data_IF_739329066580
#
_entry.id   IF_739329066580
#
_cell.length_a   1.000
_cell.length_b   1.000
_cell.length_c   1.000
_cell.angle_alpha   90.00
_cell.angle_beta   90.00
_cell.angle_gamma   90.00
#
_symmetry.space_group_name_H-M   'P 1'
#
loop_
_entity.id
_entity.type
_entity.pdbx_description
1 polymer ?
#
# COMPACT_ATOMS: atom_id res chain seq x y z
N UNK A 1 -9.93 0.13 20.32
CA UNK A 1 -10.48 1.08 18.76
C UNK A 1 -10.95 0.77 17.71
N UNK A 2 -12.59 0.97 17.49
CA UNK A 2 -13.61 0.43 16.68
C UNK A 2 -12.80 0.65 15.42
N UNK A 3 -12.56 -0.28 14.19
CA UNK A 3 -12.19 -0.08 13.24
C UNK A 3 -13.43 -0.33 12.00
N UNK A 4 -13.82 1.06 11.69
CA UNK A 4 -14.66 1.42 11.06
C UNK A 4 -14.32 1.13 9.39
N UNK A 5 -15.04 0.42 8.90
CA UNK A 5 -14.81 -0.59 7.53
C UNK A 5 -15.69 0.29 6.20
N UNK A 6 -14.99 2.13 6.46
CA UNK A 6 -15.91 2.42 5.75
C UNK A 6 -14.99 3.09 4.21
N UNK A 7 -15.27 3.75 3.58
CA UNK A 7 -14.76 3.65 2.04
C UNK A 7 -13.12 4.57 2.26
N UNK A 8 -13.33 5.30 3.29
CA UNK A 8 -12.10 5.77 3.94
C UNK A 8 -10.90 4.44 3.95
N UNK A 9 -11.05 3.82 4.81
CA UNK A 9 -10.50 2.15 5.36
C UNK A 9 -10.00 1.35 3.98
N UNK A 10 -11.29 1.37 3.27
CA UNK A 10 -11.32 0.82 2.01
C UNK A 10 -10.56 0.90 0.86
N UNK A 11 -10.44 2.64 0.98
CA UNK A 11 -9.51 3.02 -0.18
C UNK A 11 -8.44 3.00 0.32
N UNK A 12 -7.43 2.71 1.63
CA UNK A 12 -6.04 2.33 1.71
C UNK A 12 -5.63 1.33 1.99
N UNK A 13 -7.07 0.26 2.20
CA UNK A 13 -6.45 -1.61 1.35
C UNK A 13 -6.50 -1.47 0.41
N UNK A 14 -7.23 -0.60 -0.43
CA UNK A 14 -6.85 -0.87 -1.68
C UNK A 14 -5.38 -0.53 -2.43
N UNK A 15 -5.15 0.86 -1.67
CA UNK A 15 -3.86 1.05 -2.13
C UNK A 15 -2.27 -0.17 -1.61
N UNK A 16 -3.26 -0.80 -0.11
CA UNK A 16 -2.00 -1.77 -0.03
C UNK A 16 -1.93 -3.53 -0.79
N UNK A 17 -3.03 -3.44 -1.29
CA UNK A 17 -3.41 -4.56 -2.46
C UNK A 17 -2.43 -4.03 -3.55
N UNK A 18 -2.96 -3.28 -3.95
CA UNK A 18 -2.18 -2.60 -5.69
C UNK A 18 -1.22 -2.77 -5.38
N UNK A 19 -0.35 -1.75 -4.73
CA UNK A 19 1.00 -1.77 -4.26
C UNK A 19 1.59 -2.91 -3.80
N UNK A 20 0.85 -4.11 -3.61
CA UNK A 20 1.09 -5.50 -2.92
C UNK A 20 1.82 -5.43 -1.80
N UNK A 21 2.13 -4.33 -1.11
CA UNK A 21 2.67 -4.25 0.32
C UNK A 21 2.21 -5.58 1.28
N UNK A 22 0.49 -5.84 1.28
CA UNK A 22 -0.33 -7.06 1.68
C UNK A 22 -0.46 -7.80 0.35
N UNK A 23 -0.48 -9.15 0.82
CA UNK A 23 -1.06 -10.20 0.17
C UNK A 23 -1.87 -11.44 0.60
N UNK A 24 -2.74 -12.48 0.49
CA UNK A 24 -3.44 -12.85 0.41
C UNK A 24 -2.99 -13.73 1.99
N UNK A 25 -1.77 -13.94 2.53
CA UNK A 25 -1.74 -14.02 3.77
C UNK A 25 -2.03 -13.60 5.11
N UNK A 26 -1.98 -12.34 4.48
CA UNK A 26 -2.04 -10.59 5.43
C UNK A 26 -3.68 -10.52 5.05
N UNK A 27 -4.35 -9.98 4.38
CA UNK A 27 -5.48 -9.37 4.74
C UNK A 27 -6.45 -10.36 4.76
N UNK A 28 -6.71 -12.02 4.71
CA UNK A 28 -7.58 -12.97 4.65
C UNK A 28 -7.32 -13.28 5.89
N UNK A 29 -6.48 -13.57 7.12
CA UNK A 29 -6.48 -12.87 8.39
C UNK A 29 -7.37 -11.98 8.98
N UNK A 30 -6.91 -11.22 8.54
CA UNK A 30 -7.49 -9.73 9.06
C UNK A 30 -9.03 -9.91 8.69
N UNK A 31 -9.64 -10.80 7.38
CA UNK A 31 -10.73 -10.47 7.41
C UNK A 31 -11.40 -11.80 8.26
N UNK A 32 -10.99 -12.65 9.20
CA UNK A 32 -11.31 -14.11 9.55
C UNK A 32 -11.77 -13.06 11.16
N UNK A 33 -10.85 -12.28 11.44
CA UNK A 33 -10.95 -11.62 12.85
C UNK A 33 -12.16 -10.41 12.91
N UNK A 34 -12.17 -9.78 11.66
CA UNK A 34 -13.23 -9.20 11.67
C UNK A 34 -14.95 -9.74 11.25
N UNK A 35 -14.81 -10.83 10.05
CA UNK A 35 -15.98 -11.88 10.43
C UNK A 35 -16.42 -12.52 12.04
N UNK A 36 -15.54 -12.45 12.75
CA UNK A 36 -15.79 -13.20 14.16
C UNK A 36 -15.86 -12.18 14.66
N UNK A 37 -15.66 -10.75 14.77
CA UNK A 37 -15.97 -9.60 15.76
C UNK A 37 -16.95 -9.37 15.78
N UNK A 38 -17.51 -8.74 14.22
CA UNK A 38 -18.46 -8.22 14.01
C UNK A 38 -19.64 -9.10 13.54
N UNK A 39 -20.99 -9.01 14.02
CA UNK A 39 -22.35 -10.38 14.02
C UNK A 39 -22.77 -9.96 12.35
N UNK A 40 -22.37 -8.92 11.83
CA UNK A 40 -22.90 -8.32 10.38
C UNK A 40 -22.15 -7.85 9.87
N UNK A 41 -20.66 -8.79 9.08
CA UNK A 41 -19.64 -7.89 8.38
C UNK A 41 -20.26 -7.77 7.05
N UNK A 42 -19.18 -6.62 6.76
CA UNK A 42 -19.71 -6.08 5.08
C UNK A 42 -19.25 -7.25 4.08
N UNK A 43 -20.31 -7.50 3.15
CA UNK A 43 -20.57 -8.09 2.19
C UNK A 43 -18.72 -8.56 1.35
N UNK A 44 -18.33 -7.34 1.00
CA UNK A 44 -17.19 -7.09 0.93
C UNK A 44 -15.97 -7.58 1.24
N UNK A 45 -16.02 -7.67 2.68
CA UNK A 45 -14.99 -8.23 3.78
C UNK A 45 -14.65 -9.59 3.34
N UNK A 46 -16.18 -10.31 3.34
CA UNK A 46 -16.67 -12.09 3.22
C UNK A 46 -15.59 -12.14 1.83
N UNK A 47 -15.96 -11.63 0.62
CA UNK A 47 -15.52 -11.98 -0.54
C UNK A 47 -14.48 -11.71 -0.69
N UNK A 48 -13.24 -10.80 0.09
CA UNK A 48 -12.64 -10.64 0.41
C UNK A 48 -11.45 -12.14 1.38
N UNK A 49 -12.31 -12.46 2.00
CA UNK A 49 -11.65 -13.52 3.29
C UNK A 49 -11.52 -14.67 2.33
N UNK A 50 -12.54 -15.17 1.59
CA UNK A 50 -12.08 -16.06 0.41
C UNK A 50 -11.30 -16.11 -0.88
N UNK A 51 -11.09 -14.77 -0.89
CA UNK A 51 -10.35 -14.90 -2.18
C UNK A 51 -8.67 -14.90 -1.90
N UNK A 52 -7.95 -15.49 -3.02
CA UNK A 52 -6.15 -15.22 -3.08
C UNK A 52 -5.69 -14.76 -3.94
N UNK A 53 -6.15 -14.26 -4.92
CA UNK A 53 -5.48 -13.85 -6.18
C UNK A 53 -5.85 -12.04 -6.40
N UNK A 54 -4.43 -11.67 -6.17
CA UNK A 54 -4.32 -10.21 -6.32
C UNK A 54 -5.52 -9.22 -6.63
N UNK A 55 -5.53 -9.37 -8.11
CA UNK A 55 -6.04 -8.83 -8.98
C UNK A 55 -7.35 -8.96 -8.67
N UNK A 56 -7.98 -10.00 -8.26
CA UNK A 56 -9.73 -10.36 -7.84
C UNK A 56 -9.63 -9.08 -6.34
N UNK A 57 -8.86 -9.30 -5.43
CA UNK A 57 -8.75 -8.79 -4.12
C UNK A 57 -9.19 -7.32 -4.51
N UNK A 58 -8.07 -6.37 -5.02
CA UNK A 58 -8.21 -5.71 -5.83
C UNK A 58 -9.38 -5.04 -6.31
N UNK A 59 -10.37 -5.82 -7.06
CA UNK A 59 -11.35 -5.80 -7.96
C UNK A 59 -12.37 -5.83 -6.77
N UNK A 60 -12.72 -6.20 -5.88
CA UNK A 60 -13.29 -6.05 -4.91
C UNK A 60 -13.46 -5.12 -4.42
N UNK A 61 -12.44 -4.78 -3.20
CA UNK A 61 -12.23 -3.54 -2.89
C UNK A 61 -12.73 -2.05 -3.38
N UNK A 62 -12.10 -2.21 -4.60
CA UNK A 62 -12.45 -1.24 -6.26
C UNK A 62 -13.82 -0.96 -6.16
N UNK A 63 -14.55 -2.22 -6.52
CA UNK A 63 -15.98 -2.16 -6.55
C UNK A 63 -16.57 -1.45 -5.57
N UNK A 64 -16.15 -1.59 -4.02
CA UNK A 64 -16.59 -1.57 -2.78
C UNK A 64 -16.51 0.47 -2.81
N UNK A 65 -15.34 0.68 -2.93
CA UNK A 65 -14.87 2.05 -3.12
C UNK A 65 -15.52 3.10 -4.12
N UNK A 66 -15.82 2.41 -5.15
CA UNK A 66 -16.85 3.16 -5.87
C UNK A 66 -18.20 3.04 -6.19
N UNK A 67 -18.75 1.97 -5.46
CA UNK A 67 -20.14 1.97 -4.98
C UNK A 67 -21.28 2.89 -5.13
N UNK A 68 -20.83 4.04 -4.55
CA UNK A 68 -21.27 5.24 -4.07
C UNK A 68 -21.20 6.44 -4.48
N UNK A 69 -21.59 6.86 -5.52
CA UNK A 69 -20.60 8.17 -6.32
C UNK A 69 -20.52 9.46 -5.63
N UNK A 70 -21.08 9.72 -4.28
CA UNK A 70 -21.43 10.86 -3.60
C UNK A 70 -20.75 10.61 -2.28
N UNK A 71 -20.21 9.93 -1.88
CA UNK A 71 -18.79 9.81 -0.75
C UNK A 71 -17.52 10.34 -1.53
N UNK A 72 -17.11 11.52 -0.95
CA UNK A 72 -15.79 12.45 -1.43
C UNK A 72 -14.38 10.92 -0.75
N UNK A 73 -13.89 10.75 -1.81
CA UNK A 73 -12.17 10.15 -1.64
C UNK A 73 -11.31 10.49 -1.66
N UNK A 74 -10.27 11.57 -1.13
CA UNK A 74 -9.37 11.79 -0.90
C UNK A 74 -8.23 11.34 -2.07
N UNK A 75 -8.18 11.42 -3.29
CA UNK A 75 -7.97 10.51 -3.95
C UNK A 75 -5.96 10.82 -4.64
N UNK A 76 -5.86 12.05 -4.16
CA UNK A 76 -4.51 12.24 -4.68
C UNK A 76 -3.78 12.07 -3.27
N UNK A 77 -4.13 12.09 -1.65
CA UNK A 77 -3.51 11.19 -0.91
C UNK A 77 -3.27 10.03 -0.87
N UNK A 78 -4.55 9.21 -1.66
CA UNK A 78 -4.44 7.60 -1.89
C UNK A 78 -3.57 7.89 -2.79
N UNK A 79 -3.33 8.16 -3.91
CA UNK A 79 -2.16 7.89 -5.09
C UNK A 79 -0.49 8.11 -4.59
N UNK A 80 -0.18 8.94 -3.27
CA UNK A 80 0.74 9.47 -2.52
C UNK A 80 1.03 8.38 -1.48
N UNK A 81 -0.05 7.82 -1.04
CA UNK A 81 0.03 6.34 -0.11
C UNK A 81 0.28 4.90 -1.02
N UNK A 82 0.11 5.40 -2.22
CA UNK A 82 0.77 4.11 -3.22
C UNK A 82 2.78 4.53 -3.27
N UNK A 83 2.71 5.48 -3.60
CA UNK A 83 4.43 5.70 -3.24
C UNK A 83 5.45 5.44 -1.41
N UNK A 84 4.16 5.62 -0.73
CA UNK A 84 4.55 4.98 0.75
C UNK A 84 4.87 3.33 0.64
N UNK A 85 3.60 3.26 0.08
CA UNK A 85 3.76 1.53 0.31
C UNK A 85 4.38 1.09 -0.56
N UNK A 86 4.81 1.46 -1.50
CA UNK A 86 6.15 1.26 -2.61
C UNK A 86 7.32 1.05 -1.43
N UNK A 87 7.51 2.62 -0.86
CA UNK A 87 8.73 2.59 -0.31
C UNK A 87 8.94 1.71 1.50
N UNK A 88 7.72 1.67 1.68
CA UNK A 88 7.81 0.79 2.90
C UNK A 88 8.65 -0.97 1.91
N UNK A 89 7.74 -1.20 1.06
CA UNK A 89 8.43 -2.48 0.36
C UNK A 89 10.01 -2.49 0.38
N UNK A 90 10.48 -1.34 -0.09
CA UNK A 90 12.18 -1.01 -0.31
C UNK A 90 12.86 -1.07 1.13
N UNK A 91 11.75 -0.84 2.09
CA UNK A 91 12.94 -0.64 2.95
C UNK A 91 12.51 -2.03 4.10
N UNK A 92 11.60 -2.67 3.39
CA UNK A 92 11.78 -4.49 3.59
C UNK A 92 12.52 -5.33 2.91
N UNK A 93 13.18 -4.55 1.85
CA UNK A 93 14.10 -5.67 1.27
C UNK A 93 13.07 -5.99 0.13
N UNK A 94 12.29 -6.14 -0.07
CA UNK A 94 10.85 -6.68 -1.09
C UNK A 94 11.29 -6.37 -2.61
N UNK A 95 11.90 -5.14 -2.65
CA UNK A 95 12.11 -4.42 -3.67
C UNK A 95 13.72 -3.58 -3.84
N UNK A 96 14.06 -3.80 -4.63
CA UNK A 96 15.42 -2.80 -4.93
C UNK A 96 14.77 -1.64 -4.89
N UNK A 97 15.94 -0.60 -4.80
CA UNK A 97 15.68 1.41 -5.08
C UNK A 97 15.38 1.59 -6.70
N UNK A 98 16.11 0.37 -7.77
CA UNK A 98 16.25 0.83 -9.03
C UNK A 98 14.61 0.37 -8.79
N UNK A 99 14.28 -0.51 -8.44
CA UNK A 99 12.95 -1.53 -8.95
C UNK A 99 11.66 -0.09 -7.86
N UNK A 100 11.71 0.71 -6.67
CA UNK A 100 11.33 1.38 -6.58
C UNK A 100 11.08 2.80 -7.35
N UNK A 101 11.90 3.14 -8.00
CA UNK A 101 12.27 4.26 -8.49
C UNK A 101 11.40 3.97 -9.83
N UNK A 102 11.43 3.13 -10.09
CA UNK A 102 10.98 2.76 -11.94
C UNK A 102 9.53 2.79 -11.60
N UNK A 103 9.35 2.03 -10.28
CA UNK A 103 7.82 1.73 -10.43
C UNK A 103 6.93 2.76 -9.60
N UNK A 104 7.31 3.99 -8.82
CA UNK A 104 6.93 4.96 -8.32
C UNK A 104 6.88 5.81 -9.47
N UNK A 105 8.05 6.43 -10.75
CA UNK A 105 7.52 6.63 -11.77
C UNK A 105 6.70 6.25 -12.63
N UNK A 106 6.45 5.22 -12.59
CA UNK A 106 5.18 4.50 -14.04
C UNK A 106 4.43 4.58 -13.21
N UNK A 107 3.83 4.12 -11.97
CA UNK A 107 2.47 4.97 -11.61
C UNK A 107 2.22 6.56 -11.64
N UNK A 108 2.94 7.34 -11.15
CA UNK A 108 3.17 8.82 -11.41
C UNK A 108 2.80 9.15 -12.85
N UNK A 109 3.06 8.76 -13.67
CA UNK A 109 2.81 9.05 -14.95
C UNK A 109 1.73 8.18 -15.40
N UNK A 110 0.69 6.81 -14.61
CA UNK A 110 -0.08 6.80 -15.33
C UNK A 110 -1.22 7.38 -14.27
N UNK A 111 -1.56 8.36 -13.57
CA UNK A 111 -2.15 8.69 -12.41
C UNK A 111 -1.96 10.36 -12.33
N UNK A 112 -1.01 10.90 -12.69
CA UNK A 112 -0.93 11.98 -12.63
C UNK A 112 -1.92 13.10 -11.72
N UNK A 113 -1.64 12.63 -10.48
CA UNK A 113 -2.15 12.67 -9.30
C UNK A 113 -1.29 13.03 -7.90
N UNK A 114 -0.14 11.98 -8.18
CA UNK A 114 0.96 12.56 -7.03
C UNK A 114 1.54 13.46 -6.87
N UNK A 115 1.84 13.64 -5.53
CA UNK A 115 2.49 15.42 -5.86
C UNK A 115 3.74 15.43 -6.24
N UNK A 116 4.40 13.94 -6.52
CA UNK A 116 5.75 14.94 -7.34
C UNK A 116 5.57 13.76 -8.46
N UNK A 117 5.69 14.90 -9.92
CA UNK A 117 5.65 13.78 -10.97
C UNK A 117 6.59 12.76 -11.16
N UNK A 118 6.11 11.98 -12.71
CA UNK A 118 6.57 10.59 -12.92
C UNK A 118 8.34 11.44 -13.30
N UNK A 119 8.71 12.53 -13.74
CA UNK A 119 10.01 12.90 -14.09
C UNK A 119 10.91 13.11 -12.95
N UNK A 120 10.59 13.29 -11.73
CA UNK A 120 10.87 13.57 -10.17
C UNK A 120 11.33 11.87 -9.98
N UNK A 121 10.89 11.01 -10.43
CA UNK A 121 11.46 9.58 -9.60
C UNK A 121 12.29 8.77 -10.98
N UNK A 122 12.39 8.81 -12.48
CA UNK A 122 13.28 8.84 -13.15
C UNK A 122 14.39 9.62 -13.67
N UNK A 123 14.62 10.73 -12.91
CA UNK A 123 15.67 11.36 -12.77
C UNK A 123 16.73 11.14 -11.54
N UNK A 124 16.15 10.81 -10.61
CA UNK A 124 16.54 9.73 -9.70
C UNK A 124 17.08 8.58 -9.90
N UNK A 125 16.58 7.63 -10.91
CA UNK A 125 16.74 6.77 -11.18
C UNK A 125 17.87 6.55 -12.31
N UNK A 126 17.76 7.45 -13.52
CA UNK A 126 18.60 7.41 -14.37
C UNK A 126 20.13 8.18 -13.53
N UNK A 127 20.04 9.02 -12.99
CA UNK A 127 21.33 9.57 -11.33
C UNK A 127 21.98 8.37 -10.88
N UNK A 128 20.87 7.50 -10.48
CA UNK A 128 21.48 6.27 -9.64
C UNK A 128 22.09 5.51 -10.30
N UNK A 129 21.15 4.78 -11.74
CA UNK A 129 22.21 4.25 -12.90
C UNK A 129 23.60 4.53 -13.49
N UNK A 130 23.35 5.67 -13.38
CA UNK A 130 24.82 6.37 -13.74
C UNK A 130 25.97 6.62 -13.11
N UNK A 131 25.54 6.00 -11.61
CA UNK A 131 26.23 5.81 -10.75
C UNK A 131 26.91 5.11 -10.30
N UNK A 132 26.21 3.77 -11.13
CA UNK A 132 26.75 2.39 -11.31
C UNK A 132 25.98 1.99 -9.83
N UNK A 133 24.84 2.41 -9.07
CA UNK A 133 24.13 1.66 -8.19
C UNK A 133 24.81 2.22 -6.43
N UNK A 134 25.30 3.41 -6.64
CA UNK A 134 26.39 3.80 -5.78
C UNK A 134 25.38 3.91 -4.38
N UNK A 135 25.97 3.55 -2.87
CA UNK A 135 25.31 3.22 -1.96
C UNK A 135 25.04 4.63 -1.06
N UNK A 136 26.08 5.21 -1.31
CA UNK A 136 25.96 6.23 -0.85
C UNK A 136 25.43 7.36 -1.34
N UNK A 137 25.01 7.69 -2.81
CA UNK A 137 23.53 8.18 -3.51
C UNK A 137 22.39 7.57 -3.37
N UNK A 138 22.55 6.27 -3.02
CA UNK A 138 21.11 6.02 -2.69
C UNK A 138 20.60 6.24 -1.39
N UNK A 139 21.44 6.34 -0.33
CA UNK A 139 21.05 6.83 1.03
C UNK A 139 20.27 8.08 1.23
N UNK A 140 21.25 8.81 0.22
CA UNK A 140 20.99 10.03 0.39
C UNK A 140 19.57 10.43 -0.54
N UNK A 141 19.53 9.94 -1.92
CA UNK A 141 17.95 9.39 -1.97
C UNK A 141 16.94 9.63 -1.61
N UNK A 142 16.91 8.53 -0.60
CA UNK A 142 16.53 7.46 0.17
C UNK A 142 16.08 8.63 0.95
N UNK A 143 16.75 9.04 2.02
CA UNK A 143 16.51 10.84 3.09
C UNK A 143 15.43 11.96 2.65
N UNK A 144 15.46 11.88 0.90
CA UNK A 144 15.00 13.06 0.41
C UNK A 144 13.60 12.56 0.37
N UNK A 145 13.36 11.32 -0.21
CA UNK A 145 12.40 10.39 -0.54
C UNK A 145 11.84 10.15 0.97
N UNK A 146 12.36 9.90 1.69
CA UNK A 146 11.63 9.80 2.70
C UNK A 146 10.92 11.41 3.25
N UNK A 147 11.60 12.24 3.82
CA UNK A 147 10.96 13.53 3.88
C UNK A 147 10.20 14.12 3.22
N UNK A 148 10.24 13.95 1.90
CA UNK A 148 9.02 13.98 1.06
C UNK A 148 7.40 13.56 1.26
N UNK A 149 7.48 12.10 1.42
CA UNK A 149 6.43 11.17 2.16
C UNK A 149 6.65 11.08 2.99
N UNK A 150 7.11 11.50 4.36
CA UNK A 150 6.91 11.26 5.45
C UNK A 150 5.55 11.48 6.05
N UNK A 151 4.44 12.10 5.63
CA UNK A 151 3.15 11.99 6.47
C UNK A 151 2.34 10.66 5.49
N UNK A 152 2.49 10.27 4.57
CA UNK A 152 1.84 9.28 3.87
C UNK A 152 2.46 7.68 4.40
N UNK A 153 3.76 7.94 4.44
CA UNK A 153 4.48 6.68 5.08
C UNK A 153 4.13 6.91 6.76
N UNK A 154 4.18 7.95 7.33
CA UNK A 154 3.82 7.93 8.79
C UNK A 154 2.42 7.04 8.53
N UNK A 155 1.26 7.53 7.79
CA UNK A 155 -0.29 7.25 7.47
C UNK A 155 -0.38 6.22 7.31
N UNK A 156 0.24 5.45 6.77
CA UNK A 156 -0.11 3.98 6.03
C UNK A 156 0.29 3.35 7.10
N UNK A 157 1.47 3.57 7.77
CA UNK A 157 1.94 2.13 8.93
C UNK A 157 1.47 1.63 9.56
N UNK A 158 0.60 2.33 10.59
CA UNK A 158 -0.22 1.75 11.23
C UNK A 158 -1.00 0.69 10.98
N UNK A 159 -1.66 0.83 9.81
CA UNK A 159 -2.71 0.23 9.05
C UNK A 159 -1.87 -0.75 8.81
N UNK A 160 -0.57 -0.42 8.03
CA UNK A 160 0.23 -1.89 7.86
C UNK A 160 0.46 -3.15 8.92
N UNK A 161 0.78 -2.01 9.84
CA UNK A 161 1.50 -3.52 10.74
C UNK A 161 0.58 -3.98 11.80
N UNK A 162 -0.99 -3.51 11.80
CA UNK A 162 -2.20 -4.18 12.09
C UNK A 162 -2.24 -5.42 11.11
N UNK A 163 -2.46 -5.56 9.79
CA UNK A 163 -2.17 -6.89 8.99
C UNK A 163 -0.94 -7.95 9.43
N UNK A 164 0.06 -6.86 9.34
CA UNK A 164 1.74 -8.07 9.96
C UNK A 164 0.98 -8.45 11.19
N UNK A 165 0.31 -7.96 12.17
CA UNK A 165 -0.31 -7.97 13.44
C UNK A 165 -0.39 -9.84 13.46
N UNK A 166 -1.65 -9.50 12.89
CA UNK A 166 -2.82 -11.00 12.16
C UNK A 166 -1.89 -12.06 11.93
N UNK A 167 -1.08 -11.47 10.80
CA UNK A 167 0.02 -12.64 9.67
C UNK A 167 1.50 -12.96 11.35
N UNK A 168 1.64 -12.35 12.27
CA UNK A 168 2.74 -13.07 13.40
C UNK A 168 1.74 -13.84 14.38
N UNK A 169 0.74 -13.11 15.06
CA UNK A 169 -0.10 -14.53 15.71
C UNK A 169 -0.24 -15.87 15.15
N UNK A 170 -0.96 -15.57 13.89
CA UNK A 170 -1.12 -17.06 13.00
C UNK A 170 0.13 -17.83 13.14
N UNK A 171 1.46 -17.31 13.33
CA UNK A 171 2.57 -18.15 12.59
C UNK A 171 2.71 -18.76 14.42
N UNK A 172 2.67 -17.69 15.13
CA UNK A 172 2.68 -18.41 16.52
C UNK A 172 2.11 -19.08 16.93
N UNK A 173 0.82 -19.17 16.58
CA UNK A 173 0.35 -20.22 17.04
C UNK A 173 0.42 -21.58 16.55
N UNK A 174 1.07 -22.03 15.31
CA UNK A 174 1.76 -22.87 14.56
C UNK A 174 2.99 -23.35 14.97
N UNK A 175 3.83 -22.75 15.84
CA UNK A 175 4.84 -22.82 16.16
C UNK A 175 4.50 -23.66 17.43
#
# INVERSE_FOLDING_TARGET
MELELDKGFAGQLLILLESELINYKYFQLFCDEIIEEHPHPPYWIIDLSVTRFQPQAVSIVSKFVHSEPFVPLDTDYLCDLYIACLYLRYERREISWATFLYSAGSYADSVQAVKEPCEFFYELLNIYEHAEFDAALEQQQRAAIYDEFKEEISGITPLYERFKGCFRRYIQQRA
#
